data_IF_383785657683
#
_entry.id   IF_383785657683
#
_cell.length_a   1.000
_cell.length_b   1.000
_cell.length_c   1.000
_cell.angle_alpha   90.00
_cell.angle_beta   90.00
_cell.angle_gamma   90.00
#
_symmetry.space_group_name_H-M   'P 1'
#
loop_
_entity.id
_entity.type
_entity.pdbx_description
1 polymer ?
#
# COMPACT_ATOMS: atom_id res chain seq x y z
N UNK A 1 -8.38 5.81 2.96
CA UNK A 1 -9.55 5.80 3.13
C UNK A 1 -10.36 5.40 1.83
N UNK A 2 -10.19 6.53 0.83
CA UNK A 2 -11.07 6.09 -0.33
C UNK A 2 -10.73 5.54 -1.30
N UNK A 3 -9.06 5.18 -1.25
CA UNK A 3 -8.62 4.15 -2.10
C UNK A 3 -8.87 2.39 -1.29
N UNK A 4 -8.80 2.62 -0.21
CA UNK A 4 -9.32 1.35 0.74
C UNK A 4 -10.26 0.92 -0.12
N UNK A 5 -11.51 1.73 -0.25
CA UNK A 5 -13.02 1.28 -0.36
C UNK A 5 -13.18 1.08 -1.66
N UNK A 6 -12.24 1.61 -2.70
CA UNK A 6 -12.26 1.28 -4.24
C UNK A 6 -11.54 0.13 -4.03
N UNK A 7 -10.60 0.15 -4.03
CA UNK A 7 -9.18 -1.18 -3.77
C UNK A 7 -9.83 -2.35 -3.13
N UNK A 8 -10.10 -2.44 -2.18
CA UNK A 8 -10.72 -3.69 -1.18
C UNK A 8 -11.67 -3.63 -1.43
N UNK A 9 -12.52 -3.23 -2.21
CA UNK A 9 -13.53 -4.23 -2.39
C UNK A 9 -13.23 -5.63 -3.66
N UNK A 10 -12.83 -5.28 -4.49
CA UNK A 10 -11.58 -6.04 -5.45
C UNK A 10 -11.08 -7.39 -5.25
N UNK A 11 -10.44 -6.69 -4.25
CA UNK A 11 -9.03 -7.28 -3.06
C UNK A 11 -10.06 -8.65 -2.07
N UNK A 12 -10.82 -8.10 -1.45
CA UNK A 12 -11.42 -8.55 -0.35
C UNK A 12 -12.75 -10.02 -1.49
N UNK A 13 -12.75 -9.73 -2.27
CA UNK A 13 -13.91 -10.54 -3.54
C UNK A 13 -13.00 -11.74 -3.66
N UNK A 14 -11.72 -11.06 -4.70
CA UNK A 14 -11.16 -12.14 -4.59
C UNK A 14 -9.87 -13.25 -3.90
N UNK A 15 -10.30 -12.51 -2.39
CA UNK A 15 -8.92 -13.20 -1.38
C UNK A 15 -10.41 -14.21 -0.52
N UNK A 16 -11.38 -13.08 -0.27
CA UNK A 16 -11.99 -13.90 0.63
C UNK A 16 -11.78 -13.02 2.15
N UNK A 17 -12.63 -12.43 2.69
CA UNK A 17 -12.64 -12.19 4.15
C UNK A 17 -11.03 -12.42 4.96
N UNK A 18 -10.63 -13.61 5.35
CA UNK A 18 -10.19 -12.95 6.10
C UNK A 18 -8.70 -13.22 5.66
N UNK A 19 -8.40 -13.97 4.57
CA UNK A 19 -7.44 -13.40 3.63
C UNK A 19 -7.10 -11.76 3.57
N UNK A 20 -7.93 -11.44 3.75
CA UNK A 20 -7.84 -9.77 3.19
C UNK A 20 -7.10 -8.96 4.50
N UNK A 21 -8.27 -9.51 5.54
CA UNK A 21 -8.14 -9.19 7.50
C UNK A 21 -6.77 -9.33 7.58
N UNK A 22 -5.93 -10.48 6.84
CA UNK A 22 -4.49 -10.68 7.51
C UNK A 22 -3.63 -10.20 6.65
N UNK A 23 -3.76 -10.01 5.32
CA UNK A 23 -2.52 -9.23 4.28
C UNK A 23 -3.26 -7.46 4.87
N UNK A 24 -4.45 -7.05 5.03
CA UNK A 24 -4.07 -5.58 5.63
C UNK A 24 -3.72 -5.09 6.93
N UNK A 25 -3.89 -6.29 7.83
CA UNK A 25 -3.03 -5.94 9.25
C UNK A 25 -1.56 -6.36 9.10
N UNK A 26 -1.08 -7.69 8.35
CA UNK A 26 0.18 -8.23 8.95
C UNK A 26 0.84 -7.37 7.71
N UNK A 27 0.38 -6.72 6.55
CA UNK A 27 1.55 -5.82 5.58
C UNK A 27 1.16 -4.65 6.58
N UNK A 28 0.33 -4.45 7.55
CA UNK A 28 0.42 -2.75 8.51
C UNK A 28 1.37 -2.93 9.90
N UNK A 29 1.37 -4.33 10.15
CA UNK A 29 2.16 -4.26 11.10
C UNK A 29 4.10 -4.62 10.50
N UNK A 30 4.00 -5.42 9.79
CA UNK A 30 5.30 -5.16 8.77
C UNK A 30 5.75 -4.26 8.49
N UNK A 31 5.26 -2.93 8.26
CA UNK A 31 5.32 -2.07 7.43
C UNK A 31 6.04 -0.85 8.88
N UNK A 32 4.91 -0.87 9.81
CA UNK A 32 5.10 -0.42 11.27
C UNK A 32 6.57 -1.34 11.82
N UNK A 33 7.25 -1.85 11.48
CA UNK A 33 8.26 -2.96 11.98
C UNK A 33 9.33 -2.26 11.09
N UNK A 34 9.54 -2.54 10.04
CA UNK A 34 10.47 -1.63 9.04
C UNK A 34 10.51 -0.27 9.43
N UNK A 35 9.33 0.67 9.30
CA UNK A 35 9.67 1.98 9.78
C UNK A 35 10.27 2.18 10.75
N UNK A 36 9.85 1.12 12.09
CA UNK A 36 11.05 1.28 13.19
C UNK A 36 12.44 1.05 13.12
N UNK A 37 13.03 0.39 12.46
CA UNK A 37 13.90 -0.48 12.59
C UNK A 37 14.89 0.80 11.57
N UNK A 38 14.35 0.91 10.41
CA UNK A 38 14.98 2.20 9.59
C UNK A 38 15.17 3.95 9.86
N UNK A 39 14.21 4.12 11.28
CA UNK A 39 14.79 5.20 11.80
C UNK A 39 15.56 4.76 13.03
N UNK A 40 15.57 3.40 13.50
CA UNK A 40 16.76 3.39 14.27
C UNK A 40 18.04 3.29 13.95
N UNK A 41 18.18 2.97 12.48
CA UNK A 41 19.32 2.86 11.88
C UNK A 41 19.77 4.29 11.45
N UNK A 42 18.68 5.44 11.12
CA UNK A 42 19.11 6.80 10.75
C UNK A 42 19.39 8.00 12.63
N UNK A 43 18.88 6.95 13.27
CA UNK A 43 19.11 7.99 14.80
C UNK A 43 20.44 8.10 15.37
N UNK A 44 21.42 6.89 15.01
CA UNK A 44 22.85 7.36 15.22
C UNK A 44 23.03 8.84 15.28
N UNK A 45 22.95 9.97 13.92
CA UNK A 45 23.27 10.92 13.76
C UNK A 45 22.49 12.15 14.34
N UNK A 46 21.11 12.54 15.03
CA UNK A 46 20.87 13.09 15.81
C UNK A 46 19.69 13.18 17.15
N UNK A 47 19.40 13.58 17.76
CA UNK A 47 18.71 13.72 19.38
C UNK A 47 17.90 14.42 19.02
N UNK A 48 16.46 13.63 18.47
CA UNK A 48 15.48 14.22 18.71
C UNK A 48 14.14 13.14 18.91
N UNK A 49 13.53 12.58 19.90
CA UNK A 49 12.51 11.72 19.42
C UNK A 49 11.08 12.63 18.86
N UNK A 50 10.87 12.23 17.98
CA UNK A 50 9.72 12.26 17.31
C UNK A 50 8.92 11.15 17.36
N UNK A 51 7.88 11.10 18.29
CA UNK A 51 7.40 9.75 18.29
C UNK A 51 6.54 10.02 16.90
N UNK A 52 6.80 9.36 15.84
CA UNK A 52 5.53 9.73 14.68
C UNK A 52 5.07 8.47 14.49
N UNK A 53 3.47 8.96 14.15
CA UNK A 53 2.09 8.45 14.70
C UNK A 53 2.27 7.11 13.77
N UNK A 54 2.46 6.14 14.29
CA UNK A 54 2.28 4.60 13.10
C UNK A 54 1.39 4.59 12.52
N UNK A 55 2.58 4.84 11.16
CA UNK A 55 1.89 4.65 10.08
C UNK A 55 0.92 3.29 8.84
N UNK A 56 1.34 2.76 9.54
CA UNK A 56 0.66 1.29 9.48
C UNK A 56 -0.50 1.33 8.71
N UNK A 57 -1.60 1.76 9.09
CA UNK A 57 -2.86 1.91 8.30
C UNK A 57 -2.88 2.39 6.90
N UNK A 58 -1.90 3.12 6.72
CA UNK A 58 -1.78 3.66 4.95
C UNK A 58 -0.49 3.07 4.54
N UNK A 59 0.71 2.28 5.05
CA UNK A 59 0.97 1.02 4.20
C UNK A 59 0.32 -0.52 4.09
N UNK A 60 -0.63 -0.28 4.99
CA UNK A 60 -1.56 -1.11 4.65
C UNK A 60 -2.50 -1.38 3.05
N UNK A 61 -2.95 -0.21 3.05
CA UNK A 61 -3.94 0.68 1.95
C UNK A 61 -2.87 0.78 0.86
N UNK A 62 -1.40 0.83 0.67
CA UNK A 62 -0.68 0.77 -0.10
C UNK A 62 -0.37 -0.96 -1.02
N UNK A 63 -0.37 -1.79 -0.12
CA UNK A 63 -0.28 -3.45 -0.10
C UNK A 63 -1.93 -3.54 -0.72
N UNK A 64 -2.73 -2.69 -0.13
CA UNK A 64 -4.28 -3.74 -1.39
C UNK A 64 -4.14 -2.83 -2.57
N UNK A 65 -3.62 -1.70 -2.44
CA UNK A 65 -3.83 -0.58 -3.74
C UNK A 65 -3.09 -1.39 -4.43
N UNK A 66 -1.74 -1.83 -4.45
CA UNK A 66 -0.67 -2.83 -5.34
C UNK A 66 -1.05 -3.60 -5.61
N UNK A 67 -1.93 -4.83 -4.79
CA UNK A 67 -2.61 -5.70 -5.20
C UNK A 67 -3.31 -6.07 -6.16
N UNK A 68 -4.77 -4.75 -6.03
CA UNK A 68 -5.89 -4.92 -6.96
C UNK A 68 -5.13 -4.09 -7.87
N UNK A 69 -4.05 -3.83 -8.42
CA UNK A 69 -3.71 -2.87 -9.72
C UNK A 69 -3.10 -4.04 -10.33
N UNK A 70 -2.07 -5.17 -9.95
CA UNK A 70 -1.98 -6.06 -10.35
C UNK A 70 -2.62 -7.44 -10.42
N UNK A 71 -3.84 -7.50 -9.75
CA UNK A 71 -4.90 -8.47 -10.50
C UNK A 71 -5.95 -8.24 -11.20
N UNK A 72 -6.14 -6.98 -11.21
CA UNK A 72 -7.05 -6.52 -11.95
C UNK A 72 -6.48 -5.01 -12.98
N UNK A 73 -5.56 -5.57 -13.97
CA UNK A 73 -5.34 -4.12 -14.90
C UNK A 73 -6.10 -3.38 -15.77
N UNK A 74 -7.31 -4.39 -16.54
CA UNK A 74 -8.41 -4.04 -17.29
C UNK A 74 -9.48 -3.05 -16.56
N UNK A 75 -8.84 -2.93 -15.31
CA UNK A 75 -10.23 -2.30 -14.58
C UNK A 75 -9.97 -0.76 -14.87
N UNK A 76 -11.54 -0.41 -14.70
CA UNK A 76 -11.39 1.49 -15.13
C UNK A 76 -12.08 1.92 -14.56
N UNK A 77 -11.72 3.32 -13.92
CA UNK A 77 -12.37 4.19 -13.18
C UNK A 77 -13.21 5.49 -14.32
N UNK A 78 -14.67 5.60 -14.44
CA UNK A 78 -15.01 6.83 -15.01
C UNK A 78 -15.27 7.68 -13.72
N UNK A 79 -14.42 8.60 -14.33
CA UNK A 79 -14.27 9.86 -13.52
C UNK A 79 -15.58 10.89 -13.75
N UNK A 80 -16.31 10.61 -15.14
CA UNK A 80 -17.46 11.37 -15.60
C UNK A 80 -18.32 10.45 -15.73
N UNK A 81 -19.17 10.48 -16.17
CA UNK A 81 -20.84 9.57 -16.39
C UNK A 81 -20.45 8.83 -18.38
N UNK A 82 -19.53 9.70 -18.97
CA UNK A 82 -19.91 9.70 -20.16
C UNK A 82 -18.55 9.58 -21.18
N UNK A 83 -17.32 10.60 -20.61
CA UNK A 83 -16.41 10.45 -21.12
C UNK A 83 -15.03 10.42 -20.87
N UNK A 84 -14.69 9.77 -19.45
CA UNK A 84 -13.21 9.19 -19.27
C UNK A 84 -13.66 8.00 -18.14
N UNK A 85 -12.88 6.59 -19.20
CA UNK A 85 -12.78 5.38 -18.62
C UNK A 85 -11.12 5.61 -18.34
N UNK A 86 -10.26 5.91 -17.36
CA UNK A 86 -9.19 6.08 -17.06
C UNK A 86 -8.84 4.58 -16.12
N UNK A 87 -7.91 3.66 -16.93
CA UNK A 87 -7.20 2.65 -16.27
C UNK A 87 -7.55 2.90 -14.48
N UNK A 88 -7.36 1.78 -13.61
CA UNK A 88 -7.65 2.34 -12.40
C UNK A 88 -5.51 2.18 -11.85
N UNK A 89 -5.15 0.96 -12.69
CA UNK A 89 -3.75 1.25 -12.59
C UNK A 89 -2.96 2.18 -12.49
N UNK A 90 -3.28 3.66 -13.41
CA UNK A 90 -2.74 4.49 -13.71
C UNK A 90 -3.05 5.72 -11.97
N UNK A 91 -3.97 5.74 -11.79
CA UNK A 91 -4.13 6.30 -10.51
C UNK A 91 -3.63 5.38 -9.42
N UNK A 92 -3.19 3.96 -9.18
CA UNK A 92 -3.14 3.49 -8.36
C UNK A 92 -1.25 3.73 -8.52
N UNK A 93 -0.81 3.71 -9.18
CA UNK A 93 0.71 4.06 -9.92
C UNK A 93 0.79 5.59 -9.21
N UNK A 94 0.33 6.89 -9.53
CA UNK A 94 0.24 7.91 -8.81
C UNK A 94 0.03 8.13 -7.59
N UNK A 95 -0.35 7.03 -6.75
CA UNK A 95 -1.08 7.10 -5.68
C UNK A 95 0.40 6.07 -4.60
N UNK A 96 0.55 4.91 -5.26
CA UNK A 96 1.93 4.21 -4.91
C UNK A 96 3.04 5.44 -5.15
N UNK A 97 3.38 6.07 -5.87
CA UNK A 97 4.83 6.80 -6.21
C UNK A 97 4.64 8.11 -5.63
N UNK A 98 3.38 8.46 -4.44
CA UNK A 98 3.34 10.08 -3.89
C UNK A 98 4.63 10.24 -3.09
N UNK A 99 5.59 9.39 -3.04
CA UNK A 99 6.56 9.71 -1.80
C UNK A 99 7.74 9.74 -2.85
N UNK A 100 8.10 10.13 -3.83
CA UNK A 100 8.97 10.22 -4.59
C UNK A 100 9.42 11.54 -4.86
N UNK A 101 8.45 12.72 -4.42
CA UNK A 101 9.12 13.56 -4.60
C UNK A 101 9.29 14.57 -3.77
N UNK A 102 9.79 15.80 -3.42
CA UNK A 102 10.05 16.46 -2.46
C UNK A 102 8.91 16.62 -1.41
N UNK A 103 8.65 16.70 -0.46
CA UNK A 103 7.41 16.76 0.49
C UNK A 103 7.26 18.68 0.83
N UNK A 104 6.61 18.95 0.30
CA UNK A 104 6.56 20.42 0.48
C UNK A 104 6.07 20.58 2.11
N UNK A 105 6.55 22.01 2.71
CA UNK A 105 6.73 21.80 4.55
C UNK A 105 5.75 21.98 5.05
N UNK A 106 4.72 22.22 4.06
CA UNK A 106 3.46 22.04 5.00
C UNK A 106 2.56 21.12 5.00
N UNK A 107 2.82 19.84 4.18
CA UNK A 107 2.45 18.51 4.45
C UNK A 107 2.49 17.56 5.82
N UNK A 108 1.35 17.47 6.38
CA UNK A 108 1.68 16.57 7.49
C UNK A 108 2.83 15.87 7.84
N UNK A 109 3.05 15.54 8.69
CA UNK A 109 4.23 14.10 9.07
C UNK A 109 2.97 12.79 8.57
N UNK A 110 3.50 12.15 7.32
CA UNK A 110 2.98 11.27 6.79
C UNK A 110 4.00 9.71 7.54
N UNK A 111 3.06 8.47 7.14
CA UNK A 111 4.34 7.32 7.23
C UNK A 111 5.36 7.37 6.37
N UNK A 112 6.45 6.77 6.79
CA UNK A 112 7.66 6.96 6.61
C UNK A 112 7.89 6.11 4.87
N UNK A 113 8.90 6.97 4.08
CA UNK A 113 9.05 6.46 2.64
C UNK A 113 9.39 4.32 2.99
N UNK A 114 9.90 4.37 3.31
CA UNK A 114 10.34 2.69 3.61
C UNK A 114 8.57 2.05 4.21
N UNK A 115 8.23 2.36 4.92
CA UNK A 115 7.19 2.31 5.22
C UNK A 115 5.86 1.95 3.81
N UNK A 116 5.59 2.70 3.52
CA UNK A 116 5.33 2.90 2.11
C UNK A 116 5.42 1.71 1.55
N UNK A 117 6.87 1.28 0.96
CA UNK A 117 7.38 1.15 0.05
C UNK A 117 7.47 -0.66 0.65
N UNK A 118 7.26 -1.07 2.16
CA UNK A 118 7.09 -2.45 2.44
C UNK A 118 5.75 -2.62 2.10
N UNK A 119 4.58 -1.62 2.37
CA UNK A 119 3.42 -1.99 2.10
C UNK A 119 3.02 -2.43 0.40
N UNK A 120 4.11 -1.64 -0.61
CA UNK A 120 3.82 -1.75 -2.04
C UNK A 120 4.15 -3.34 -2.24
N UNK A 121 5.64 -3.81 -1.50
CA UNK A 121 6.37 -5.13 -1.59
C UNK A 121 5.26 -6.13 -1.37
N UNK A 122 4.73 -5.67 -0.13
CA UNK A 122 3.62 -6.60 0.59
C UNK A 122 2.33 -7.14 -0.51
N UNK A 123 1.89 -6.05 -1.28
CA UNK A 123 0.95 -6.41 -2.29
C UNK A 123 1.79 -7.26 -3.24
N UNK A 124 2.83 -6.76 -3.99
CA UNK A 124 3.26 -7.38 -5.10
C UNK A 124 3.78 -8.91 -4.67
N UNK A 125 4.16 -9.17 -3.55
CA UNK A 125 4.80 -10.55 -3.26
C UNK A 125 3.40 -11.37 -2.63
N UNK A 126 2.15 -10.62 -2.34
CA UNK A 126 0.98 -11.58 -2.15
C UNK A 126 0.35 -11.67 -3.28
N UNK A 127 0.61 -10.92 -4.22
CA UNK A 127 0.14 -10.74 -6.34
C UNK A 127 0.89 -12.34 -6.39
N UNK A 128 2.55 -12.57 -6.14
CA UNK A 128 3.29 -13.89 -6.76
C UNK A 128 3.22 -14.84 -6.12
N UNK A 129 2.60 -14.56 -4.66
CA UNK A 129 2.24 -16.25 -4.07
C UNK A 129 0.59 -16.35 -4.62
N UNK A 130 -0.33 -15.75 -4.99
CA UNK A 130 -1.55 -16.18 -6.06
C UNK A 130 -1.13 -16.91 -7.34
N UNK A 131 0.30 -16.41 -8.05
CA UNK A 131 0.50 -16.80 -9.11
C UNK A 131 0.85 -18.11 -9.21
N UNK A 132 1.31 -18.31 -8.52
CA UNK A 132 2.24 -19.94 -7.65
C UNK A 132 1.43 -21.16 -8.16
N UNK A 133 1.43 -21.46 -9.13
CA UNK A 133 0.93 -22.73 -9.35
C UNK A 133 0.52 -23.88 -8.14
N UNK A 134 -0.68 -24.02 -7.58
CA UNK A 134 -0.59 -25.58 -6.65
C UNK A 134 0.47 -26.34 -7.00
N UNK A 135 1.64 -26.46 -6.44
CA UNK A 135 2.44 -27.45 -6.03
C UNK A 135 1.15 -29.08 -5.86
N UNK A 136 0.35 -29.65 -6.08
CA UNK A 136 0.27 -30.80 -5.65
C UNK A 136 1.07 -31.46 -4.85
N UNK A 137 1.03 -31.29 -3.42
CA UNK A 137 1.30 -32.60 -2.43
C UNK A 137 0.31 -33.78 -2.64
#
# INVERSE_FOLDING_TARGET
MLWLAISGRHVCRALGNSRFILLYVGSGTLANVVSLVSESEERDDLVSPRLQMVGGASCAVDAIVALNALLYPPSRVALTRRWMRWPLWFFSAMFLTRDEGERPPWALDSAPREGHLTGILCGLATFLLLRRPARYV
#
